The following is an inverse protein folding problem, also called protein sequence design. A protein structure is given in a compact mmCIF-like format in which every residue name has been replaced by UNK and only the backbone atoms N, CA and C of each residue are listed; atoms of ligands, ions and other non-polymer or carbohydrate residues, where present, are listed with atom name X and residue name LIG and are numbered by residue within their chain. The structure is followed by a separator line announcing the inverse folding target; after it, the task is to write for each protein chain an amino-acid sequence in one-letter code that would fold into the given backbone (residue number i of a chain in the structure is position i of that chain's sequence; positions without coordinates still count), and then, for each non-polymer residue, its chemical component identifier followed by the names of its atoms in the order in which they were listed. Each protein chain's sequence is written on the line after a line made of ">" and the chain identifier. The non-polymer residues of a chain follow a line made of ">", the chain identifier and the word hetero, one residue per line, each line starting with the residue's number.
data_IF_905341663448
#
_entry.id   IF_905341663448
#
_cell.length_a   1.000
_cell.length_b   1.000
_cell.length_c   1.000
_cell.angle_alpha   90.00
_cell.angle_beta   90.00
_cell.angle_gamma   90.00
#
_symmetry.space_group_name_H-M   'P 1'
#
loop_
_entity.id
_entity.type
_entity.pdbx_description
1 polymer ?
#
# COMPACT_ATOMS: atom_id res chain seq x y z
N UNK A 1 42.34 -32.55 45.58
CA UNK A 1 41.23 -32.34 43.87
C UNK A 1 40.69 -31.27 44.36
N UNK A 2 40.91 -30.10 44.03
CA UNK A 2 39.88 -29.11 44.16
C UNK A 2 38.58 -28.84 43.92
N UNK A 3 37.86 -28.65 44.62
CA UNK A 3 35.96 -28.68 44.06
C UNK A 3 35.80 -27.65 43.25
N UNK A 4 36.95 -25.92 43.52
CA UNK A 4 36.54 -25.20 43.01
C UNK A 4 36.50 -24.42 41.46
N UNK A 5 37.34 -25.77 40.79
CA UNK A 5 37.18 -25.84 39.23
C UNK A 5 36.34 -25.80 38.89
N UNK A 6 35.85 -27.05 39.30
CA UNK A 6 34.33 -27.57 38.48
C UNK A 6 33.07 -26.17 38.38
N UNK A 7 32.99 -25.53 40.11
CA UNK A 7 31.62 -24.80 40.07
C UNK A 7 32.31 -23.17 38.92
N UNK A 8 33.13 -23.45 38.98
CA UNK A 8 33.61 -22.23 38.25
C UNK A 8 33.08 -22.41 36.46
N UNK A 9 33.38 -23.75 35.90
CA UNK A 9 33.39 -24.13 34.60
C UNK A 9 31.37 -23.88 34.30
N UNK A 10 31.07 -24.43 35.59
CA UNK A 10 29.19 -24.56 35.09
C UNK A 10 28.67 -23.35 35.34
N UNK A 11 28.97 -22.28 35.65
CA UNK A 11 28.52 -20.95 36.01
C UNK A 11 29.13 -20.34 34.64
N UNK A 12 30.48 -20.61 33.93
CA UNK A 12 30.81 -20.09 32.71
C UNK A 12 29.50 -20.88 31.72
N UNK A 13 29.38 -22.05 31.69
CA UNK A 13 28.76 -22.39 30.96
C UNK A 13 27.41 -21.92 30.73
N UNK A 14 26.76 -21.64 32.04
CA UNK A 14 25.61 -21.15 32.03
C UNK A 14 25.12 -19.54 31.50
N UNK A 15 26.38 -18.99 32.12
CA UNK A 15 26.23 -17.79 31.44
C UNK A 15 26.32 -17.25 29.91
N UNK A 16 26.70 -18.40 29.31
CA UNK A 16 27.24 -18.62 27.56
C UNK A 16 26.11 -19.08 27.21
N UNK A 17 25.07 -20.00 27.46
CA UNK A 17 23.91 -20.69 26.86
C UNK A 17 22.78 -19.73 27.45
N UNK A 18 23.05 -18.65 28.34
CA UNK A 18 22.10 -17.70 28.39
C UNK A 18 22.46 -16.10 27.61
N UNK A 19 23.33 -15.83 27.11
CA UNK A 19 24.08 -14.97 26.39
C UNK A 19 23.31 -15.61 24.69
N UNK A 20 23.40 -16.95 24.61
CA UNK A 20 23.05 -17.46 23.28
C UNK A 20 21.62 -16.88 22.83
N UNK A 21 20.87 -17.77 24.11
CA UNK A 21 19.38 -17.75 24.05
C UNK A 21 18.99 -16.41 24.02
N UNK A 22 19.82 -15.16 24.87
CA UNK A 22 19.38 -13.73 24.44
C UNK A 22 19.52 -13.17 22.93
N UNK A 23 20.75 -13.75 22.56
CA UNK A 23 21.17 -13.60 20.87
C UNK A 23 19.88 -14.22 20.07
N UNK A 24 19.22 -15.57 19.89
CA UNK A 24 18.40 -15.81 19.27
C UNK A 24 17.27 -14.96 19.74
N UNK A 25 16.69 -14.81 20.57
CA UNK A 25 15.45 -14.10 21.01
C UNK A 25 15.82 -12.92 20.76
N UNK A 26 16.84 -12.19 20.34
CA UNK A 26 16.96 -11.02 19.48
C UNK A 26 16.91 -10.44 18.13
N UNK A 27 17.48 -11.87 17.49
CA UNK A 27 17.44 -12.00 16.18
C UNK A 27 15.87 -12.84 15.69
N UNK A 28 15.59 -13.05 16.89
CA UNK A 28 13.69 -13.55 15.99
C UNK A 28 13.16 -12.26 16.36
N UNK A 29 13.32 -11.36 17.09
CA UNK A 29 12.64 -10.23 16.68
C UNK A 29 12.22 -9.60 16.17
N UNK A 30 13.59 -9.52 15.21
CA UNK A 30 14.47 -8.60 13.66
C UNK A 30 13.28 -9.24 12.82
N UNK A 31 12.45 -10.00 12.74
CA UNK A 31 11.92 -10.80 11.67
C UNK A 31 10.46 -10.72 11.70
N UNK A 32 9.98 -9.73 12.47
CA UNK A 32 8.60 -9.43 12.50
C UNK A 32 7.95 -8.19 12.12
N UNK A 33 9.09 -7.68 11.24
CA UNK A 33 8.99 -6.05 10.69
C UNK A 33 8.17 -6.82 9.18
N UNK A 34 6.98 -6.51 9.05
CA UNK A 34 6.27 -6.38 8.17
C UNK A 34 6.75 -5.26 7.32
N UNK A 35 7.08 -5.46 5.69
CA UNK A 35 7.41 -4.58 5.32
C UNK A 35 6.19 -4.07 4.48
N UNK A 36 6.40 -2.84 3.88
CA UNK A 36 5.72 -2.20 3.11
C UNK A 36 5.34 -2.95 1.81
N UNK A 37 4.32 -2.87 1.14
CA UNK A 37 4.15 -3.24 -0.16
C UNK A 37 3.51 -2.76 -1.03
N UNK A 38 3.79 -1.84 -2.10
CA UNK A 38 3.47 -1.23 -3.13
C UNK A 38 3.73 -2.34 -5.01
N UNK A 39 2.57 -2.37 -5.80
CA UNK A 39 2.76 -3.09 -6.95
C UNK A 39 2.04 -2.75 -7.58
N UNK A 40 1.82 -3.07 -9.29
CA UNK A 40 0.73 -2.29 -10.09
C UNK A 40 1.17 -3.62 -11.04
N UNK A 41 -0.04 -3.34 -11.85
CA UNK A 41 0.15 -4.53 -13.14
C UNK A 41 -0.78 -3.24 -14.45
N UNK A 42 -0.24 -3.48 -15.63
CA UNK A 42 -0.49 -3.03 -16.59
C UNK A 42 -0.72 -4.13 -17.93
N UNK A 43 -2.20 -4.54 -18.23
CA UNK A 43 -2.26 -5.33 -19.65
C UNK A 43 -1.32 -5.01 -20.37
N UNK A 44 -0.85 -5.76 -20.88
CA UNK A 44 0.14 -5.84 -22.28
C UNK A 44 -0.62 -5.06 -23.66
N UNK A 45 -0.42 -4.30 -23.68
CA UNK A 45 -0.74 -3.30 -25.27
C UNK A 45 -1.77 -2.05 -24.62
N UNK A 46 -1.50 -1.54 -23.48
CA UNK A 46 -2.59 -0.76 -22.82
C UNK A 46 -1.53 0.45 -22.99
N UNK A 47 -2.49 1.44 -23.54
CA UNK A 47 -1.43 2.51 -23.63
C UNK A 47 -2.12 3.63 -22.56
N UNK A 48 -1.53 4.09 -21.41
CA UNK A 48 -1.73 4.83 -20.15
C UNK A 48 -1.90 6.48 -20.71
N UNK A 49 -0.72 6.82 -21.43
CA UNK A 49 -0.54 8.09 -21.89
C UNK A 49 -1.68 8.53 -22.89
N UNK A 50 -2.64 7.80 -23.60
CA UNK A 50 -3.43 8.38 -24.68
C UNK A 50 -4.59 8.44 -23.38
N UNK A 51 -4.51 8.56 -22.30
CA UNK A 51 -6.43 8.53 -21.72
C UNK A 51 -6.03 10.19 -20.89
N UNK A 52 -7.20 10.47 -21.23
CA UNK A 52 -6.68 11.98 -21.04
C UNK A 52 -8.35 12.76 -19.97
N UNK A 53 -9.24 11.63 -20.40
CA UNK A 53 -10.15 11.55 -19.23
C UNK A 53 -11.11 10.82 -18.41
N UNK A 54 -10.50 10.98 -16.83
CA UNK A 54 -11.05 10.49 -15.93
C UNK A 54 -12.20 10.36 -15.06
N UNK A 55 -13.25 9.27 -14.70
CA UNK A 55 -13.86 9.48 -13.73
C UNK A 55 -13.77 8.72 -12.51
N UNK A 56 -13.55 9.43 -11.37
CA UNK A 56 -13.24 8.49 -10.02
C UNK A 56 -14.72 8.23 -9.22
N UNK A 57 -15.06 7.45 -9.56
CA UNK A 57 -16.32 6.52 -8.65
C UNK A 57 -16.19 6.69 -7.73
N UNK A 58 -16.91 7.78 -6.59
CA UNK A 58 -17.09 7.78 -5.19
C UNK A 58 -17.94 6.91 -4.65
N UNK A 59 -17.11 6.18 -3.82
CA UNK A 59 -17.70 4.91 -3.03
C UNK A 59 -18.99 5.59 -1.92
N UNK A 60 -19.58 5.24 -1.50
CA UNK A 60 -21.23 5.12 -0.72
C UNK A 60 -20.20 5.77 0.95
N UNK A 61 -19.86 5.12 0.96
CA UNK A 61 -19.02 4.87 2.43
C UNK A 61 -17.47 5.67 2.43
N UNK A 62 -17.25 6.23 1.58
CA UNK A 62 -16.11 7.15 1.27
C UNK A 62 -16.29 8.13 2.74
N UNK A 63 -16.35 8.23 3.71
CA UNK A 63 -15.92 9.84 4.48
C UNK A 63 -14.85 10.10 4.90
N UNK A 64 -13.68 9.65 3.67
CA UNK A 64 -12.66 10.04 4.40
C UNK A 64 -12.03 11.12 3.10
N UNK A 65 -12.96 11.16 1.86
CA UNK A 65 -12.32 11.78 0.08
C UNK A 65 -11.31 11.18 -0.26
N UNK A 66 -11.19 9.92 -0.60
CA UNK A 66 -10.53 9.35 -1.13
C UNK A 66 -10.57 9.27 -2.57
N UNK A 67 -12.15 9.63 -2.70
CA UNK A 67 -12.28 9.82 -4.70
C UNK A 67 -11.42 11.21 -4.64
N UNK A 68 -11.95 12.29 -3.91
CA UNK A 68 -11.22 13.81 -4.24
C UNK A 68 -9.55 13.60 -4.22
N UNK A 69 -9.00 12.98 -3.42
CA UNK A 69 -7.20 12.66 -3.33
C UNK A 69 -6.75 12.08 -4.50
N UNK A 70 -7.70 11.23 -5.13
CA UNK A 70 -7.03 10.39 -6.74
C UNK A 70 -7.39 11.16 -7.78
N UNK A 71 -8.68 12.50 -7.79
CA UNK A 71 -9.17 13.60 -8.59
C UNK A 71 -8.30 14.37 -8.72
N UNK A 72 -7.28 15.10 -7.65
CA UNK A 72 -6.77 16.04 -7.35
C UNK A 72 -5.30 15.63 -8.03
N UNK A 73 -5.12 13.76 -7.80
CA UNK A 73 -3.27 13.97 -7.76
C UNK A 73 -3.39 13.44 -9.29
N UNK A 74 -4.46 12.89 -10.42
CA UNK A 74 -4.66 12.86 -11.57
C UNK A 74 -4.90 14.49 -12.42
N UNK A 75 -5.50 15.13 -11.83
CA UNK A 75 -5.02 16.88 -11.76
C UNK A 75 -3.66 17.40 -12.17
N UNK A 76 -2.67 16.69 -11.11
CA UNK A 76 -2.15 17.09 -11.08
C UNK A 76 -0.81 16.83 -11.77
N UNK A 77 -0.79 16.04 -12.36
CA UNK A 77 -0.71 15.16 -14.06
C UNK A 77 -0.82 15.49 -15.32
N UNK A 78 -1.89 16.40 -15.36
CA UNK A 78 -2.67 17.00 -16.56
C UNK A 78 -3.04 16.25 -16.81
N UNK A 79 -3.78 15.45 -16.12
CA UNK A 79 -5.39 15.24 -16.56
C UNK A 79 -6.59 15.87 -16.33
N UNK A 80 -7.55 15.48 -17.56
CA UNK A 80 -8.95 15.84 -16.87
C UNK A 80 -9.64 15.11 -16.11
N UNK A 81 -10.01 14.92 -14.63
CA UNK A 81 -10.51 14.40 -13.95
C UNK A 81 -11.49 14.77 -13.21
N UNK A 82 -12.78 14.30 -12.86
CA UNK A 82 -13.84 14.69 -12.19
C UNK A 82 -14.18 13.39 -11.17
N UNK A 83 -15.13 13.15 -10.37
CA UNK A 83 -15.37 12.37 -9.01
C UNK A 83 -16.77 12.69 -8.91
N UNK A 84 -17.69 11.49 -8.71
CA UNK A 84 -19.53 11.47 -8.12
C UNK A 84 -19.57 10.04 -7.79
N UNK A 85 -21.11 10.00 -7.57
CA UNK A 85 -21.56 8.57 -7.59
C UNK A 85 -21.66 7.83 -9.55
N UNK A 86 -21.35 6.59 -8.84
CA UNK A 86 -21.47 5.60 -9.89
C UNK A 86 -22.67 6.02 -11.15
N UNK A 87 -23.99 6.33 -10.16
CA UNK A 87 -25.25 6.96 -11.28
C UNK A 87 -24.96 8.47 -12.03
N UNK A 88 -24.04 9.37 -11.72
CA UNK A 88 -23.74 10.25 -12.47
C UNK A 88 -22.38 10.39 -13.38
N UNK A 89 -22.03 9.01 -13.62
CA UNK A 89 -21.03 8.77 -14.60
C UNK A 89 -21.16 9.22 -15.74
N UNK A 90 -20.59 9.67 -16.68
CA UNK A 90 -20.54 10.67 -18.14
C UNK A 90 -20.38 9.22 -18.86
N UNK A 91 -21.29 9.06 -19.88
CA UNK A 91 -20.79 8.44 -20.94
C UNK A 91 -19.52 8.49 -22.06
N UNK A 92 -18.96 9.63 -21.56
CA UNK A 92 -18.01 9.83 -22.62
C UNK A 92 -16.76 9.95 -21.82
N UNK A 93 -16.43 9.43 -20.68
CA UNK A 93 -14.74 9.35 -19.77
C UNK A 93 -14.13 8.06 -20.83
N UNK A 94 -12.62 8.30 -20.79
CA UNK A 94 -11.94 7.43 -21.60
C UNK A 94 -11.91 6.06 -20.59
N UNK A 95 -11.74 6.65 -19.05
CA UNK A 95 -11.49 5.86 -17.89
C UNK A 95 -12.43 6.04 -16.85
N UNK A 96 -12.47 4.88 -16.14
CA UNK A 96 -13.58 4.61 -15.17
C UNK A 96 -12.23 4.42 -13.68
N UNK A 97 -12.13 5.14 -12.95
CA UNK A 97 -11.43 4.74 -11.64
C UNK A 97 -12.39 4.18 -10.66
N UNK A 98 -11.97 3.28 -10.08
CA UNK A 98 -12.10 2.77 -9.02
C UNK A 98 -11.50 2.33 -7.92
N UNK A 99 -11.84 2.14 -6.34
CA UNK A 99 -10.66 2.09 -5.44
C UNK A 99 -11.49 1.52 -4.23
N UNK A 100 -10.19 0.70 -3.24
CA UNK A 100 -10.49 -0.07 -2.04
C UNK A 100 -10.13 0.43 -1.02
N UNK A 101 -10.06 1.16 -0.12
CA UNK A 101 -9.27 1.60 1.04
C UNK A 101 -9.87 0.56 2.63
N UNK A 102 -8.58 -0.24 2.99
CA UNK A 102 -8.87 -0.49 4.28
C UNK A 102 -8.13 0.34 5.55
N UNK A 103 -8.33 0.15 6.47
CA UNK A 103 -8.37 0.76 7.62
C UNK A 103 -8.24 0.17 8.63
N UNK A 104 -7.44 0.18 9.41
CA UNK A 104 -6.96 -0.26 10.92
C UNK A 104 -6.79 0.46 12.14
N UNK A 105 -7.38 0.38 12.93
CA UNK A 105 -6.75 0.60 14.70
C UNK A 105 -5.37 0.52 14.97
N UNK A 106 -4.30 0.92 15.00
CA UNK A 106 -3.62 0.34 16.38
C UNK A 106 -2.94 2.30 16.61
N UNK A 107 -3.19 2.50 18.42
CA UNK A 107 -3.23 3.35 18.87
C UNK A 107 -3.78 5.16 18.05
N UNK A 108 -3.75 4.73 16.62
CA UNK A 108 -4.20 6.05 15.77
C UNK A 108 -5.11 5.03 14.52
N UNK A 109 -5.65 5.39 14.22
CA UNK A 109 -6.64 4.87 12.80
C UNK A 109 -5.70 5.55 11.49
N UNK A 110 -5.10 4.25 10.93
CA UNK A 110 -4.46 4.33 9.65
C UNK A 110 -4.64 3.09 8.87
N UNK A 111 -4.77 4.35 7.20
CA UNK A 111 -4.39 3.53 5.96
C UNK A 111 -3.81 2.33 5.86
N UNK A 112 -4.75 0.90 5.90
CA UNK A 112 -3.89 -0.46 6.00
C UNK A 112 -3.14 -0.56 4.30
N UNK A 113 -4.58 -0.40 3.59
CA UNK A 113 -4.55 -0.87 2.08
C UNK A 113 -4.96 0.42 1.09
N UNK A 114 -4.32 0.47 0.26
CA UNK A 114 -5.09 0.62 -0.72
C UNK A 114 -4.71 0.49 -2.26
N UNK A 115 -6.12 -0.02 -2.75
CA UNK A 115 -5.79 -0.69 -4.11
C UNK A 115 -6.96 0.69 -5.07
N UNK A 116 -5.90 0.75 -6.55
CA UNK A 116 -7.04 1.69 -7.45
C UNK A 116 -7.16 0.84 -8.62
N UNK A 117 -8.06 1.34 -9.72
CA UNK A 117 -8.23 0.12 -10.88
C UNK A 117 -8.74 0.85 -11.43
N UNK A 118 -7.89 1.14 -13.21
CA UNK A 118 -8.32 2.18 -13.76
C UNK A 118 -9.26 1.49 -15.22
N UNK A 119 -10.18 1.19 -15.70
CA UNK A 119 -11.04 0.75 -16.67
C UNK A 119 -11.38 1.46 -16.90
N UNK A 120 -11.83 0.89 -18.50
CA UNK A 120 -12.02 1.69 -19.88
C UNK A 120 -13.77 2.33 -19.66
N UNK A 121 -13.81 3.02 -20.30
CA UNK A 121 -14.78 3.94 -19.91
C UNK A 121 -15.85 3.18 -20.78
N UNK A 122 -16.02 2.92 -21.38
CA UNK A 122 -17.09 2.17 -22.61
C UNK A 122 -17.23 0.97 -22.84
N UNK A 123 -16.08 -0.32 -22.07
CA UNK A 123 -16.19 -1.66 -22.04
C UNK A 123 -15.67 -2.35 -20.65
N UNK A 124 -15.75 -1.43 -19.65
CA UNK A 124 -15.32 -1.83 -18.76
C UNK A 124 -14.09 -2.42 -18.30
N UNK A 125 -12.88 -2.74 -19.36
CA UNK A 125 -12.01 -3.67 -19.52
C UNK A 125 -11.15 -2.69 -18.29
N UNK A 126 -10.54 -4.01 -17.49
CA UNK A 126 -8.93 -3.44 -16.45
C UNK A 126 -8.13 -2.79 -17.52
N UNK A 127 -7.83 -1.81 -17.27
CA UNK A 127 -6.62 -0.73 -18.07
C UNK A 127 -5.75 -0.88 -17.15
N UNK A 128 -5.63 -1.03 -15.54
CA UNK A 128 -4.34 -0.57 -14.87
C UNK A 128 -5.00 -0.99 -13.42
N UNK A 129 -4.17 -1.73 -12.44
CA UNK A 129 -4.03 -1.61 -11.65
C UNK A 129 -3.05 -1.10 -10.58
N UNK A 130 -3.59 -1.23 -9.53
CA UNK A 130 -2.15 -0.79 -8.48
C UNK A 130 -2.80 -0.71 -6.88
N UNK A 131 -1.71 -1.58 -5.80
CA UNK A 131 -1.91 -1.82 -4.89
C UNK A 131 -1.08 -1.47 -4.32
N UNK A 132 -0.89 -0.34 -2.42
CA UNK A 132 -0.07 0.23 -1.68
C UNK A 132 -0.61 -1.04 -0.10
N UNK A 133 0.18 -1.66 0.38
CA UNK A 133 -0.12 -2.01 1.88
C UNK A 133 0.94 -1.69 2.90
N UNK A 134 0.45 -1.21 3.80
CA UNK A 134 1.24 -0.58 4.99
C UNK A 134 0.73 -0.76 6.22
N UNK A 135 2.04 -1.69 6.88
CA UNK A 135 1.52 -1.95 8.33
C UNK A 135 1.47 -0.86 9.28
N UNK A 136 1.33 -1.10 10.47
CA UNK A 136 1.70 0.20 11.24
C UNK A 136 2.55 0.92 11.42
N UNK A 137 3.50 0.41 11.62
CA UNK A 137 5.04 1.09 11.61
C UNK A 137 5.51 1.79 10.07
N UNK A 138 5.33 1.16 9.25
CA UNK A 138 4.93 2.10 7.93
C UNK A 138 3.86 2.95 7.27
N UNK A 139 3.05 2.88 8.40
CA UNK A 139 2.04 3.89 7.87
C UNK A 139 2.16 4.97 7.45
N UNK A 140 1.39 6.14 6.49
CA UNK A 140 1.82 7.22 5.62
C UNK A 140 0.57 7.83 5.83
N UNK A 141 0.68 9.41 5.25
CA UNK A 141 -0.89 10.39 5.17
C UNK A 141 -1.44 9.61 3.93
N UNK A 142 -2.78 9.52 3.79
CA UNK A 142 -3.92 9.00 2.43
C UNK A 142 -3.06 10.02 1.14
N UNK A 143 -2.73 10.93 1.39
CA UNK A 143 -2.67 11.44 0.12
C UNK A 143 -1.63 10.84 -0.66
N UNK A 144 -0.33 10.70 0.09
CA UNK A 144 0.87 9.82 -0.17
C UNK A 144 0.79 8.78 -0.52
N UNK A 145 -0.26 7.96 0.39
CA UNK A 145 -0.57 6.50 -0.64
C UNK A 145 -1.31 6.75 -1.68
N UNK A 146 -1.97 7.71 -2.15
CA UNK A 146 -2.44 7.62 -3.29
C UNK A 146 -1.32 7.79 -4.40
N UNK A 147 -0.91 8.99 -4.03
CA UNK A 147 0.23 9.89 -5.34
C UNK A 147 1.05 8.28 -5.41
N UNK A 148 1.46 7.64 -4.48
CA UNK A 148 2.70 6.49 -4.56
C UNK A 148 1.94 5.46 -5.69
N UNK A 149 0.96 4.78 -5.43
CA UNK A 149 0.18 3.77 -5.83
C UNK A 149 0.08 4.33 -7.18
N UNK A 150 -0.59 5.72 -7.81
CA UNK A 150 -0.76 6.28 -8.90
C UNK A 150 0.36 6.39 -9.66
N UNK A 151 1.82 6.50 -9.00
CA UNK A 151 2.94 6.62 -9.51
C UNK A 151 3.68 5.13 -9.86
N UNK A 152 3.16 4.13 -9.02
CA UNK A 152 3.65 3.17 -9.53
C UNK A 152 3.05 2.39 -10.83
N UNK A 153 1.53 3.20 -10.83
CA UNK A 153 0.37 2.74 -12.17
C UNK A 153 1.41 2.97 -13.56
N UNK A 154 1.56 4.73 -13.59
CA UNK A 154 1.98 5.54 -14.36
C UNK A 154 3.37 4.33 -14.95
N UNK A 155 4.13 4.42 -13.83
CA UNK A 155 5.50 3.87 -14.35
C UNK A 155 5.33 2.19 -14.67
N UNK A 156 4.54 1.46 -14.97
CA UNK A 156 4.31 -0.02 -14.81
C UNK A 156 4.07 0.27 -16.28
N UNK A 157 3.19 1.30 -16.90
CA UNK A 157 2.77 1.69 -18.34
C UNK A 157 4.01 1.94 -19.40
N UNK A 158 5.52 2.15 -18.71
CA UNK A 158 6.24 2.52 -19.83
C UNK A 158 7.11 1.70 -20.05
#
# INVERSE_FOLDING_TARGET
>A
MRPETVRKQRLFHGFRMALVRFALLGTALIFLFGCAKLTASVPAGTELGKLKSFYVVRHERDGRGINELIRVDLEGRGMTATTGPESARPSTVDTIVTYEDRWMWDVTMYMLSLNISFRDGTNNTLLASGQSYRPSLERKEPPYVVKEVLDEIFKAAK
#
